data_IF_627843755437
#
_entry.id   IF_627843755437
#
_cell.length_a   1.000
_cell.length_b   1.000
_cell.length_c   1.000
_cell.angle_alpha   90.00
_cell.angle_beta   90.00
_cell.angle_gamma   90.00
#
_symmetry.space_group_name_H-M   'P 1'
#
loop_
_entity.id
_entity.type
_entity.pdbx_description
1 polymer ?
#
# COMPACT_ATOMS: atom_id res chain seq x y z
N UNK A 1 4.71 23.69 5.48
CA UNK A 1 5.10 22.64 4.69
C UNK A 1 4.65 22.23 3.41
N UNK A 2 4.88 22.73 1.89
CA UNK A 2 4.55 21.64 1.03
C UNK A 2 5.68 21.10 0.28
N UNK A 3 5.04 19.18 0.22
CA UNK A 3 5.67 18.17 0.19
C UNK A 3 5.62 18.50 -2.03
N UNK A 4 6.86 18.73 -2.83
CA UNK A 4 6.65 18.95 -3.78
C UNK A 4 7.88 17.50 -4.51
N UNK A 5 6.99 17.30 -5.16
CA UNK A 5 7.44 15.89 -6.05
C UNK A 5 7.54 15.72 -7.60
N UNK A 6 7.95 17.10 -8.14
CA UNK A 6 8.26 17.24 -9.20
C UNK A 6 9.36 16.65 -9.96
N UNK A 7 8.88 15.47 -11.00
CA UNK A 7 10.06 14.61 -11.58
C UNK A 7 9.89 13.64 -10.90
N UNK A 8 9.46 13.29 -9.73
CA UNK A 8 9.59 12.00 -9.32
C UNK A 8 8.54 10.73 -9.82
N UNK A 9 8.41 9.72 -9.98
CA UNK A 9 7.78 8.93 -10.48
C UNK A 9 7.74 7.49 -9.37
N UNK A 10 6.37 7.09 -9.17
CA UNK A 10 5.88 6.34 -8.27
C UNK A 10 5.03 5.62 -8.73
N UNK A 11 5.12 3.76 -8.65
CA UNK A 11 4.55 2.67 -8.72
C UNK A 11 3.41 2.78 -7.47
N UNK A 12 2.27 2.90 -8.07
CA UNK A 12 1.22 2.74 -6.99
C UNK A 12 0.34 0.99 -7.61
N UNK A 13 0.47 0.12 -6.84
CA UNK A 13 -0.50 -1.34 -6.75
C UNK A 13 -1.75 -1.27 -6.31
N UNK A 14 -2.77 -1.64 -7.02
CA UNK A 14 -4.06 -2.34 -6.51
C UNK A 14 -4.78 -0.25 -7.08
N UNK A 15 -4.71 0.00 -7.92
CA UNK A 15 -4.75 1.90 -7.54
C UNK A 15 -5.91 2.52 -8.12
N UNK A 16 -6.87 1.39 -9.15
CA UNK A 16 -7.86 1.91 -9.63
C UNK A 16 -9.09 1.87 -8.81
N UNK A 17 -8.94 2.00 -7.58
CA UNK A 17 -10.24 2.08 -6.40
C UNK A 17 -9.43 2.28 -5.01
N UNK A 18 -10.64 2.52 -3.99
CA UNK A 18 -10.46 2.56 -2.70
C UNK A 18 -9.36 3.57 -2.07
N UNK A 19 -8.47 2.70 -1.23
CA UNK A 19 -6.92 3.10 -1.16
C UNK A 19 -6.35 3.69 -1.66
N UNK A 20 -6.05 2.89 -3.46
CA UNK A 20 -5.05 3.10 -3.80
C UNK A 20 -5.63 4.66 -5.10
N UNK A 21 -6.47 4.70 -5.12
CA UNK A 21 -7.12 5.90 -6.01
C UNK A 21 -6.76 7.40 -4.98
N UNK A 22 -6.87 7.25 -3.99
CA UNK A 22 -6.03 8.65 -2.96
C UNK A 22 -4.86 8.66 -2.94
N UNK A 23 -3.98 7.57 -2.41
CA UNK A 23 -2.62 7.64 -3.06
C UNK A 23 -2.07 8.02 -4.05
N UNK A 24 -2.60 7.62 -4.97
CA UNK A 24 -2.66 8.38 -6.59
C UNK A 24 -2.51 9.70 -6.98
N UNK A 25 -3.92 9.93 -6.55
CA UNK A 25 -4.49 11.54 -5.93
C UNK A 25 -3.27 12.16 -5.49
N UNK A 26 -2.86 12.10 -4.42
CA UNK A 26 -2.06 12.43 -3.00
C UNK A 26 -0.64 12.49 -3.81
N UNK A 27 0.17 11.74 -4.92
CA UNK A 27 1.17 11.71 -5.58
C UNK A 27 1.05 12.86 -6.53
N UNK A 28 -0.29 12.65 -7.50
CA UNK A 28 -0.42 14.00 -8.69
C UNK A 28 -0.53 15.32 -7.80
N UNK A 29 -1.09 15.43 -6.56
CA UNK A 29 -0.95 16.55 -6.10
C UNK A 29 0.07 16.97 -5.51
N UNK A 30 0.72 16.26 -5.49
CA UNK A 30 2.66 16.88 -4.98
C UNK A 30 3.10 16.63 -6.35
N UNK A 31 2.66 16.71 -7.53
CA UNK A 31 3.40 16.49 -8.62
C UNK A 31 3.97 16.21 -9.34
N UNK A 32 3.70 14.46 -8.51
CA UNK A 32 4.91 13.12 -9.27
C UNK A 32 4.14 12.81 -10.49
N UNK A 33 4.83 12.28 -10.96
CA UNK A 33 4.15 11.01 -12.30
C UNK A 33 4.06 9.63 -12.11
N UNK A 34 2.69 8.97 -12.09
CA UNK A 34 2.09 7.71 -11.49
C UNK A 34 2.36 6.44 -12.41
N UNK A 35 2.63 5.40 -11.93
CA UNK A 35 2.30 4.07 -12.84
C UNK A 35 0.90 3.63 -12.26
N UNK A 36 0.13 3.54 -12.64
CA UNK A 36 -1.39 3.39 -11.84
C UNK A 36 -1.32 1.28 -12.29
N UNK A 37 -1.10 0.64 -11.64
CA UNK A 37 -1.45 -0.53 -11.60
C UNK A 37 -2.71 -0.90 -11.30
N UNK A 38 -3.46 -1.97 -11.85
CA UNK A 38 -4.70 -2.27 -11.95
C UNK A 38 -5.10 -4.19 -12.46
N UNK A 39 -5.79 -4.75 -11.97
CA UNK A 39 -5.87 -6.22 -12.31
C UNK A 39 -7.36 -5.96 -13.42
N UNK A 40 -8.07 -6.11 -12.91
CA UNK A 40 -9.54 -6.10 -13.15
C UNK A 40 -10.65 -4.75 -13.70
N UNK A 41 -9.91 -4.24 -12.68
CA UNK A 41 -11.10 -2.74 -12.52
C UNK A 41 -9.95 -1.68 -13.12
N UNK A 42 -10.49 -0.97 -14.47
CA UNK A 42 -9.45 -0.03 -14.92
C UNK A 42 -10.04 1.27 -14.10
N UNK A 43 -8.80 2.26 -14.15
CA UNK A 43 -9.07 3.28 -12.74
C UNK A 43 -10.29 4.16 -13.91
N UNK A 44 -11.00 5.37 -13.22
CA UNK A 44 -11.79 6.00 -13.93
C UNK A 44 -11.18 7.07 -14.79
N UNK A 45 -9.52 7.31 -13.81
CA UNK A 45 -9.25 8.51 -15.33
C UNK A 45 -7.78 8.55 -15.41
N UNK A 46 -6.85 9.01 -15.63
CA UNK A 46 -5.45 8.86 -15.96
C UNK A 46 -5.34 10.36 -16.40
N UNK A 47 -4.50 10.71 -15.47
CA UNK A 47 -3.92 12.32 -15.76
C UNK A 47 -3.02 12.19 -16.60
N UNK A 48 -1.99 13.61 -17.52
CA UNK A 48 -1.20 13.39 -18.78
C UNK A 48 0.04 13.05 -18.15
N UNK A 49 0.36 13.14 -16.88
CA UNK A 49 1.23 13.03 -16.69
C UNK A 49 1.64 10.96 -15.88
N UNK A 50 0.33 10.55 -16.17
CA UNK A 50 0.32 9.06 -15.66
C UNK A 50 0.12 8.37 -16.81
N UNK A 51 0.62 6.81 -16.29
CA UNK A 51 -0.02 6.15 -17.00
C UNK A 51 -0.45 5.14 -16.16
N UNK A 52 -1.20 4.03 -17.13
CA UNK A 52 -1.87 2.65 -16.49
C UNK A 52 -1.68 1.72 -16.97
N UNK A 53 -1.81 0.58 -15.81
CA UNK A 53 -0.59 -0.67 -16.67
C UNK A 53 -1.52 -1.85 -15.83
N UNK A 54 -2.15 -2.71 -16.99
CA UNK A 54 -3.03 -3.42 -16.39
C UNK A 54 -2.12 -5.11 -16.32
N UNK A 55 -2.27 -5.78 -14.82
CA UNK A 55 -1.25 -7.00 -15.22
C UNK A 55 -1.89 -7.85 -14.18
N UNK A 56 -1.84 -9.23 -13.44
CA UNK A 56 -1.79 -9.71 -12.74
C UNK A 56 -0.22 -10.00 -11.74
N UNK A 57 -0.58 -9.06 -10.71
CA UNK A 57 0.72 -9.50 -9.92
C UNK A 57 1.06 -10.66 -9.36
N UNK A 58 0.26 -11.34 -9.53
CA UNK A 58 0.47 -13.46 -9.21
C UNK A 58 1.46 -14.13 -10.12
N UNK A 59 1.34 -12.87 -11.37
CA UNK A 59 2.02 -13.93 -12.65
C UNK A 59 3.97 -13.09 -12.03
N UNK A 60 4.66 -14.75 -12.64
CA UNK A 60 6.09 -14.34 -12.40
C UNK A 60 6.72 -13.02 -12.90
N UNK A 61 6.20 -12.76 -13.98
CA UNK A 61 6.63 -11.83 -14.83
C UNK A 61 6.37 -10.38 -14.60
N UNK A 62 5.09 -10.38 -14.13
CA UNK A 62 4.58 -9.14 -13.59
C UNK A 62 5.05 -7.98 -13.29
N UNK A 63 5.90 -8.50 -11.85
CA UNK A 63 6.75 -7.46 -11.05
C UNK A 63 8.31 -6.57 -12.08
N UNK A 64 8.55 -7.21 -13.36
CA UNK A 64 9.38 -6.70 -13.81
C UNK A 64 9.15 -6.10 -15.11
N UNK A 65 7.70 -6.39 -15.61
CA UNK A 65 7.30 -5.96 -16.50
C UNK A 65 6.37 -4.67 -15.79
N UNK A 66 6.00 -4.25 -14.72
CA UNK A 66 5.79 -3.05 -13.79
C UNK A 66 6.86 -2.04 -14.34
N UNK A 67 7.69 -2.27 -13.18
CA UNK A 67 9.14 -1.21 -13.32
C UNK A 67 9.43 -1.50 -14.74
N UNK A 68 9.38 -2.10 -15.84
CA UNK A 68 9.89 -1.84 -17.29
C UNK A 68 8.96 -0.64 -17.74
N UNK A 69 7.75 -0.99 -17.49
CA UNK A 69 6.52 0.16 -17.85
C UNK A 69 6.93 1.54 -17.39
N UNK A 70 7.30 1.84 -16.10
CA UNK A 70 7.92 2.55 -15.49
C UNK A 70 9.16 3.13 -16.25
N UNK A 71 10.03 2.25 -16.61
CA UNK A 71 11.79 2.90 -17.17
C UNK A 71 11.06 3.23 -18.71
N UNK A 72 10.53 2.49 -19.39
CA UNK A 72 10.25 2.81 -20.76
C UNK A 72 9.06 4.31 -20.77
N UNK A 73 8.47 4.76 -19.96
CA UNK A 73 7.61 6.11 -20.39
C UNK A 73 8.32 7.23 -19.80
N UNK A 74 8.90 7.14 -18.32
CA UNK A 74 10.07 8.14 -17.78
C UNK A 74 11.32 8.16 -17.35
N UNK A 75 11.82 7.07 -17.56
CA UNK A 75 13.30 6.94 -17.81
C UNK A 75 13.72 6.48 -16.36
N UNK A 76 13.14 6.63 -14.85
CA UNK A 76 13.05 6.34 -13.82
C UNK A 76 11.83 5.50 -12.86
N UNK A 77 12.93 5.06 -12.01
CA UNK A 77 11.76 5.08 -10.73
C UNK A 77 12.09 4.85 -9.03
N UNK A 78 11.24 6.08 -8.69
CA UNK A 78 11.76 6.53 -7.47
C UNK A 78 11.12 5.96 -6.09
N UNK A 79 9.45 5.28 -6.50
CA UNK A 79 9.24 4.96 -5.18
C UNK A 79 8.28 4.03 -5.62
N UNK A 80 7.67 3.05 -4.64
CA UNK A 80 6.86 1.66 -5.58
C UNK A 80 6.12 1.66 -3.85
N UNK A 81 4.61 2.06 -4.09
CA UNK A 81 3.69 1.74 -2.76
C UNK A 81 2.52 0.07 -3.49
N UNK A 82 3.17 -0.83 -2.82
CA UNK A 82 2.65 -1.94 -2.57
C UNK A 82 1.29 -1.76 -1.82
N UNK A 83 0.11 -1.44 -2.28
CA UNK A 83 -1.22 -1.22 -2.08
C UNK A 83 -2.27 -2.65 -3.07
N UNK A 84 -1.80 -3.05 -3.71
CA UNK A 84 -2.60 -4.37 -4.05
C UNK A 84 -2.91 -5.28 -3.27
N UNK A 85 -4.16 -5.56 -2.48
CA UNK A 85 -4.71 -6.75 -1.66
C UNK A 85 -6.00 -7.08 -1.39
N UNK A 86 -5.93 -8.20 -1.08
CA UNK A 86 -7.30 -8.68 -1.19
C UNK A 86 -7.73 -9.07 0.34
N UNK A 87 -9.02 -9.31 0.56
CA UNK A 87 -9.58 -9.18 1.77
C UNK A 87 -10.73 -9.63 2.01
N UNK A 88 -11.10 -11.06 1.53
CA UNK A 88 -12.07 -12.28 1.80
C UNK A 88 -12.66 -12.09 2.75
N UNK A 89 -13.67 -12.72 3.56
CA UNK A 89 -14.19 -12.90 4.95
C UNK A 89 -13.83 -14.67 4.66
N UNK A 90 -13.21 -15.32 5.83
CA UNK A 90 -13.29 -16.60 6.25
C UNK A 90 -13.11 -17.17 7.34
N UNK A 91 -13.87 -18.11 7.95
CA UNK A 91 -13.79 -18.48 9.24
C UNK A 91 -12.65 -19.56 9.56
N UNK A 92 -11.98 -18.98 10.60
CA UNK A 92 -10.93 -20.31 10.81
C UNK A 92 -11.27 -22.09 10.68
N UNK A 93 -12.25 -22.25 10.64
CA UNK A 93 -12.46 -23.62 10.48
C UNK A 93 -13.00 -23.91 9.38
N UNK A 94 -13.12 -22.89 8.70
CA UNK A 94 -13.95 -22.83 7.03
C UNK A 94 -12.87 -22.73 6.22
N UNK A 95 -11.75 -21.94 6.51
CA UNK A 95 -11.38 -21.91 5.29
C UNK A 95 -9.64 -22.78 4.73
N UNK A 96 -10.37 -22.75 3.80
CA UNK A 96 -9.73 -24.03 2.70
C UNK A 96 -7.53 -23.05 2.83
N UNK A 97 -6.95 -24.54 2.17
CA UNK A 97 -6.06 -23.92 1.81
C UNK A 97 -5.83 -23.47 0.85
N UNK A 98 -6.44 -23.27 -0.61
CA UNK A 98 -6.42 -21.95 -1.54
C UNK A 98 -7.35 -21.08 -1.17
N UNK A 99 -7.62 -20.65 -0.19
CA UNK A 99 -7.83 -19.45 0.59
C UNK A 99 -6.97 -18.85 1.48
N UNK A 100 -6.22 -19.74 2.07
CA UNK A 100 -4.70 -19.16 2.36
C UNK A 100 -3.98 -18.78 1.81
N UNK A 101 -3.83 -19.67 0.76
CA UNK A 101 -2.67 -19.09 -0.95
C UNK A 101 -2.86 -18.13 -1.40
N UNK A 102 -4.06 -18.13 -1.55
CA UNK A 102 -4.47 -16.87 -2.36
C UNK A 102 -4.10 -15.22 -1.82
N UNK A 103 -4.61 -15.83 -0.44
CA UNK A 103 -4.49 -14.50 0.31
C UNK A 103 -3.01 -14.20 0.95
N UNK A 104 -1.81 -15.07 0.33
CA UNK A 104 -0.37 -14.58 0.73
C UNK A 104 0.37 -14.78 -0.49
N UNK A 105 -0.43 -15.35 -1.89
CA UNK A 105 0.15 -15.16 -2.93
C UNK A 105 0.11 -13.75 -3.34
N UNK A 106 -1.36 -13.50 -2.98
CA UNK A 106 -1.59 -11.75 -3.63
C UNK A 106 -1.15 -10.67 -2.37
N UNK A 107 -1.44 -11.20 -1.28
CA UNK A 107 -0.83 -9.85 -0.29
C UNK A 107 0.66 -9.49 0.15
N UNK A 108 1.31 -10.60 -0.07
CA UNK A 108 2.65 -10.48 0.51
C UNK A 108 3.51 -11.14 -0.40
N UNK A 109 3.11 -12.09 -1.14
CA UNK A 109 4.46 -12.77 -2.13
C UNK A 109 4.43 -11.55 -3.31
N UNK A 110 3.30 -11.00 -4.29
CA UNK A 110 3.10 -10.09 -4.77
C UNK A 110 3.99 -9.40 -4.82
N UNK A 111 3.70 -8.26 -3.23
CA UNK A 111 4.37 -7.09 -2.80
C UNK A 111 5.85 -7.73 -2.97
N UNK A 112 6.19 -8.66 -2.23
CA UNK A 112 8.05 -9.10 -2.03
C UNK A 112 8.57 -9.28 -3.70
N UNK A 113 7.71 -9.57 -4.19
CA UNK A 113 8.64 -9.56 -5.73
C UNK A 113 8.75 -8.20 -6.44
N UNK A 114 7.76 -7.14 -6.20
CA UNK A 114 7.74 -6.06 -6.64
C UNK A 114 8.65 -5.42 -5.76
N UNK A 115 8.74 -5.62 -4.44
CA UNK A 115 10.06 -4.80 -3.83
C UNK A 115 11.52 -5.46 -4.16
N UNK A 116 12.05 -6.60 -4.75
CA UNK A 116 12.70 -6.81 -5.45
C UNK A 116 13.17 -6.56 -6.62
N UNK A 117 12.17 -6.49 -7.27
CA UNK A 117 12.27 -5.63 -8.81
C UNK A 117 12.69 -4.68 -8.76
N UNK A 118 12.25 -3.34 -7.85
CA UNK A 118 12.22 -2.13 -7.46
C UNK A 118 13.78 -1.66 -6.99
N UNK A 119 14.12 -2.81 -6.42
CA UNK A 119 15.24 -2.80 -5.57
C UNK A 119 16.68 -2.70 -6.35
N UNK A 120 16.82 -3.73 -7.33
CA UNK A 120 17.23 -4.79 -8.27
C UNK A 120 17.39 -3.38 -9.52
N UNK A 121 16.69 -2.41 -9.97
CA UNK A 121 16.24 -1.32 -10.69
C UNK A 121 16.88 0.33 -10.46
N UNK A 122 16.86 0.71 -9.16
CA UNK A 122 17.05 1.22 -8.19
C UNK A 122 18.53 1.14 -8.13
N UNK A 123 18.91 0.24 -7.84
CA UNK A 123 20.46 -0.22 -7.52
C UNK A 123 21.37 -0.21 -8.74
N UNK A 124 20.35 -0.30 -9.82
CA UNK A 124 21.28 -0.66 -11.63
C UNK A 124 21.00 0.99 -11.90
N UNK A 125 20.22 1.88 -11.72
CA UNK A 125 19.82 3.29 -11.70
C UNK A 125 21.38 3.90 -11.07
N UNK A 126 21.68 3.49 -10.03
CA UNK A 126 22.31 4.01 -9.11
C UNK A 126 21.50 5.04 -8.25
N UNK A 127 20.29 5.56 -7.68
CA UNK A 127 19.62 5.99 -7.03
C UNK A 127 18.90 5.81 -5.82
N UNK A 128 18.47 6.32 -5.10
CA UNK A 128 18.04 6.15 -4.02
C UNK A 128 16.74 6.03 -4.18
N UNK A 129 15.55 5.30 -3.38
CA UNK A 129 14.50 4.91 -3.60
C UNK A 129 13.42 4.87 -2.13
N UNK A 130 12.22 4.76 -2.59
CA UNK A 130 11.65 4.63 -1.06
C UNK A 130 10.46 3.47 -1.42
N UNK A 131 10.27 2.47 -0.70
CA UNK A 131 8.55 1.31 -0.81
C UNK A 131 8.47 2.02 0.27
N UNK A 132 6.94 2.03 0.13
CA UNK A 132 5.69 1.63 1.20
C UNK A 132 4.78 0.32 1.27
N UNK A 133 4.60 -0.17 2.08
CA UNK A 133 4.36 -1.40 2.36
C UNK A 133 2.70 -0.84 2.54
N UNK A 134 1.58 -0.76 2.58
CA UNK A 134 0.10 -0.90 2.73
C UNK A 134 -0.22 -2.36 3.48
N UNK A 135 -0.15 -2.40 5.06
CA UNK A 135 -0.30 -3.10 5.96
C UNK A 135 -1.79 -2.91 6.49
N UNK A 136 -2.15 -2.78 7.51
CA UNK A 136 -3.39 -2.76 8.50
C UNK A 136 -3.24 -2.49 9.77
N UNK A 137 -4.37 -2.19 10.45
CA UNK A 137 -3.95 -2.47 11.86
C UNK A 137 -4.32 -3.96 12.32
N UNK A 138 -4.81 -4.27 11.70
CA UNK A 138 -5.30 -6.17 11.62
C UNK A 138 -3.83 -6.48 11.55
N UNK A 139 -2.82 -6.09 10.68
CA UNK A 139 -1.47 -6.89 11.22
C UNK A 139 -0.93 -6.97 12.42
N UNK A 140 -1.86 -6.09 13.62
CA UNK A 140 -1.05 -6.01 15.02
C UNK A 140 -2.49 -6.34 15.92
N UNK A 141 -3.88 -6.56 15.21
CA UNK A 141 -5.02 -6.86 16.36
C UNK A 141 -6.09 -7.51 15.13
N UNK A 142 -6.29 -8.82 16.08
CA UNK A 142 -7.01 -9.98 15.19
C UNK A 142 -7.88 -9.13 14.73
N UNK A 143 -8.68 -9.38 13.27
CA UNK A 143 -10.47 -9.34 13.30
C UNK A 143 -11.08 -10.83 12.98
N UNK A 144 -12.33 -10.73 13.85
CA UNK A 144 -13.13 -12.30 13.72
C UNK A 144 -13.34 -12.53 11.99
N UNK A 145 -13.14 -13.54 11.29
CA UNK A 145 -13.07 -14.40 10.16
C UNK A 145 -12.31 -13.61 9.12
N UNK A 146 -10.87 -12.79 9.35
CA UNK A 146 -10.00 -12.18 8.79
C UNK A 146 -8.62 -12.74 9.29
N UNK A 147 -8.48 -14.52 9.60
CA UNK A 147 -7.22 -14.64 10.15
C UNK A 147 -6.22 -14.95 9.08
N UNK A 148 -6.43 -15.67 7.54
CA UNK A 148 -5.32 -15.20 6.44
C UNK A 148 -4.94 -13.96 6.73
N UNK A 149 -6.23 -13.39 6.73
CA UNK A 149 -5.60 -11.68 5.73
C UNK A 149 -5.04 -10.96 7.22
N UNK A 150 -5.36 -11.04 8.39
CA UNK A 150 -4.22 -10.40 9.40
C UNK A 150 -2.79 -11.05 9.56
N UNK A 151 -2.72 -12.31 8.95
CA UNK A 151 -1.75 -12.92 9.03
C UNK A 151 -0.65 -12.41 8.11
N UNK A 152 -1.35 -12.13 6.46
CA UNK A 152 -0.78 -11.48 5.77
C UNK A 152 -0.07 -9.95 6.04
N UNK A 153 -1.00 -9.38 6.52
CA UNK A 153 -0.52 -8.01 7.04
C UNK A 153 0.24 -8.19 8.15
N UNK A 154 0.37 -9.15 8.97
CA UNK A 154 1.68 -9.07 10.32
C UNK A 154 2.87 -9.47 9.45
N UNK A 155 2.64 -10.07 8.78
CA UNK A 155 3.94 -10.95 7.47
C UNK A 155 4.84 -9.66 6.77
N UNK A 156 3.88 -8.85 6.39
CA UNK A 156 4.02 -7.52 5.67
C UNK A 156 4.92 -6.37 6.64
N UNK A 157 4.50 -6.34 7.82
CA UNK A 157 5.35 -5.57 9.05
C UNK A 157 6.65 -6.40 9.11
N UNK A 158 6.81 -7.30 8.88
CA UNK A 158 8.23 -8.09 9.24
C UNK A 158 8.93 -7.67 7.99
N UNK A 159 8.07 -8.18 7.09
CA UNK A 159 8.72 -8.02 5.57
C UNK A 159 9.85 -6.64 5.34
N UNK A 160 8.84 -5.56 5.86
CA UNK A 160 9.12 -4.25 5.53
C UNK A 160 10.38 -4.09 6.56
N UNK A 161 10.89 -4.63 7.58
CA UNK A 161 12.07 -4.02 8.44
C UNK A 161 12.97 -5.12 8.07
N UNK A 162 12.43 -6.48 7.45
CA UNK A 162 13.98 -6.90 6.86
C UNK A 162 14.39 -6.42 5.53
N UNK A 163 13.52 -6.00 4.86
CA UNK A 163 13.71 -5.02 3.61
C UNK A 163 14.34 -3.99 3.81
N UNK A 164 14.17 -3.28 5.11
CA UNK A 164 14.85 -1.80 5.59
C UNK A 164 16.12 -2.13 5.90
N UNK A 165 16.36 -3.15 6.51
CA UNK A 165 17.36 -3.49 7.13
C UNK A 165 18.61 -3.64 5.83
N UNK A 166 18.06 -4.69 4.74
CA UNK A 166 18.96 -5.31 3.93
C UNK A 166 19.26 -4.05 2.45
N UNK A 167 18.37 -3.22 2.58
CA UNK A 167 18.24 -2.37 1.23
C UNK A 167 18.64 -0.74 1.62
N UNK A 168 18.97 -0.86 2.88
CA UNK A 168 19.43 0.84 3.62
C UNK A 168 21.02 0.66 3.08
N UNK A 169 22.07 0.21 2.81
CA UNK A 169 22.60 0.12 2.16
C UNK A 169 23.11 0.50 1.01
N UNK A 170 21.78 0.74 0.50
CA UNK A 170 21.74 0.82 -1.09
C UNK A 170 20.74 2.33 -1.70
N UNK A 171 20.71 3.23 0.21
CA UNK A 171 20.32 4.16 0.35
C UNK A 171 18.07 3.89 -0.15
N UNK A 172 18.05 2.60 -0.25
CA UNK A 172 16.69 2.06 -0.34
C UNK A 172 16.10 2.37 0.93
N UNK A 173 14.79 3.51 1.12
CA UNK A 173 13.96 2.97 2.63
C UNK A 173 12.96 2.34 1.97
N UNK A 174 12.80 1.64 3.22
CA UNK A 174 11.19 0.43 3.06
C UNK A 174 10.58 0.93 4.73
N UNK A 175 9.54 0.84 4.04
CA UNK A 175 8.44 1.77 5.62
C UNK A 175 6.82 1.08 5.55
N UNK A 176 6.08 0.85 5.96
CA UNK A 176 4.88 0.47 6.24
C UNK A 176 4.01 1.82 6.61
N UNK A 177 2.38 2.07 5.82
CA UNK A 177 1.67 2.37 6.44
C UNK A 177 0.50 1.36 7.12
N UNK A 178 0.03 1.67 8.13
CA UNK A 178 -0.91 0.86 8.97
C UNK A 178 -2.35 1.46 9.21
N UNK A 179 -3.46 1.37 7.97
CA UNK A 179 -4.50 2.01 7.96
C UNK A 179 -5.46 1.95 9.07
N UNK A 180 -6.49 1.87 9.62
CA UNK A 180 -7.92 1.62 9.86
C UNK A 180 -9.10 1.70 9.08
N UNK A 181 -10.07 1.39 9.85
CA UNK A 181 -11.02 2.23 8.45
C UNK A 181 -11.08 3.07 7.75
N UNK A 182 -11.16 2.68 6.32
CA UNK A 182 -11.17 3.61 5.10
C UNK A 182 -12.23 3.74 4.40
N UNK A 183 -13.11 5.04 4.48
CA UNK A 183 -14.46 5.27 3.72
C UNK A 183 -13.87 4.96 2.36
N UNK A 184 -15.48 4.21 1.39
CA UNK A 184 -15.47 3.88 0.22
C UNK A 184 -16.99 4.12 -0.17
N UNK A 185 -16.90 4.11 -1.83
CA UNK A 185 -18.79 3.82 -1.64
C UNK A 185 -19.32 2.95 -1.73
N UNK A 186 -20.73 2.63 -0.89
CA UNK A 186 -21.51 1.66 -0.28
C UNK A 186 -20.83 0.91 0.85
N UNK A 187 -20.27 1.93 1.69
CA UNK A 187 -19.50 1.14 2.72
C UNK A 187 -20.49 0.83 4.34
N UNK A 188 -21.09 2.28 4.08
CA UNK A 188 -22.20 2.35 5.24
C UNK A 188 -23.10 1.63 4.90
N UNK A 189 -24.01 1.37 3.67
CA UNK A 189 -24.95 0.35 3.53
C UNK A 189 -24.39 -1.13 4.11
N UNK A 190 -23.19 -1.66 3.23
CA UNK A 190 -23.05 -2.61 3.06
C UNK A 190 -22.66 -3.50 4.61
N UNK A 191 -22.37 -2.33 5.65
CA UNK A 191 -21.87 -2.45 6.67
C UNK A 191 -22.26 -1.68 8.17
N UNK A 192 -23.32 -1.63 7.97
CA UNK A 192 -23.91 -0.21 8.94
C UNK A 192 -23.65 -0.42 10.32
N UNK A 193 -23.45 -1.28 10.77
CA UNK A 193 -23.27 -2.12 12.35
C UNK A 193 -21.66 -1.47 12.50
N UNK A 194 -20.71 -2.32 11.36
CA UNK A 194 -19.48 -2.14 11.64
C UNK A 194 -19.02 -0.49 11.66
N UNK A 195 -19.74 0.35 10.68
CA UNK A 195 -18.98 1.65 10.83
C UNK A 195 -20.04 2.65 11.61
N UNK A 196 -20.79 1.97 12.54
CA UNK A 196 -21.26 2.92 13.81
C UNK A 196 -20.75 2.11 14.77
N UNK A 197 -19.95 1.09 15.05
CA UNK A 197 -19.00 0.49 16.19
C UNK A 197 -17.67 1.68 15.67
N UNK A 198 -17.12 1.65 14.39
CA UNK A 198 -15.90 2.40 14.25
C UNK A 198 -16.32 3.87 14.72
N UNK A 199 -17.25 4.60 13.74
CA UNK A 199 -17.72 6.06 14.43
C UNK A 199 -18.10 6.43 15.71
N UNK A 200 -18.48 5.07 16.71
CA UNK A 200 -17.95 5.46 18.40
C UNK A 200 -17.03 4.92 19.03
N UNK A 201 -16.10 4.45 18.64
CA UNK A 201 -14.93 3.93 19.17
C UNK A 201 -13.75 4.82 18.73
N UNK A 202 -13.63 5.34 17.60
CA UNK A 202 -12.24 6.07 16.62
C UNK A 202 -12.42 7.74 17.49
N UNK A 203 -11.64 8.03 18.37
CA UNK A 203 -11.07 8.93 18.47
C UNK A 203 -11.15 10.38 18.15
N UNK A 204 -10.57 10.09 16.43
CA UNK A 204 -10.97 11.38 15.82
C UNK A 204 -12.44 11.26 15.08
N UNK A 205 -13.67 10.52 15.72
CA UNK A 205 -14.94 10.29 15.18
C UNK A 205 -15.66 10.49 14.09
N UNK A 206 -14.61 9.91 13.11
CA UNK A 206 -14.74 9.67 11.55
C UNK A 206 -13.69 8.32 11.37
N UNK A 207 -14.22 8.07 10.14
CA UNK A 207 -13.40 7.06 9.25
C UNK A 207 -12.50 7.75 8.46
N UNK A 208 -11.17 7.15 8.11
CA UNK A 208 -10.23 7.67 7.43
C UNK A 208 -11.15 7.76 5.89
N UNK A 209 -10.42 8.71 5.34
CA UNK A 209 -10.62 8.54 3.45
C UNK A 209 -9.07 7.72 2.93
N UNK A 210 -9.35 7.91 1.64
CA UNK A 210 -7.85 7.26 1.03
C UNK A 210 -7.34 8.16 0.50
N UNK A 211 -7.35 9.17 1.19
CA UNK A 211 -6.46 10.20 0.92
C UNK A 211 -5.61 10.98 2.22
N UNK A 212 -6.42 10.42 3.51
CA UNK A 212 -5.23 10.33 4.76
C UNK A 212 -4.35 8.91 4.47
N UNK A 213 -4.63 8.42 3.71
CA UNK A 213 -3.26 7.19 3.40
C UNK A 213 -2.43 7.30 2.55
N UNK A 214 -3.11 8.63 1.20
CA UNK A 214 -2.41 9.15 0.63
C UNK A 214 -1.13 9.89 1.27
N UNK A 215 -1.85 11.02 1.74
CA UNK A 215 -0.29 11.52 2.13
C UNK A 215 0.33 11.14 3.22
N UNK A 216 0.47 10.68 4.22
CA UNK A 216 1.08 9.26 4.95
C UNK A 216 1.98 8.86 3.93
N UNK A 217 2.02 8.42 2.43
CA UNK A 217 2.64 7.80 1.33
C UNK A 217 3.47 8.43 1.11
N UNK A 218 3.26 10.45 0.78
CA UNK A 218 3.54 11.14 0.26
C UNK A 218 4.28 11.44 1.15
N UNK A 219 4.40 11.57 2.30
CA UNK A 219 5.53 11.62 3.25
C UNK A 219 6.11 10.67 3.67
N UNK A 220 6.27 9.57 3.79
CA UNK A 220 7.25 8.56 3.82
C UNK A 220 8.06 8.76 2.38
N UNK A 221 7.51 9.11 0.88
CA UNK A 221 8.56 8.66 0.34
C UNK A 221 9.42 10.54 -0.23
N UNK A 222 9.09 11.16 0.25
CA UNK A 222 9.41 12.87 0.58
C UNK A 222 10.51 12.78 1.16
N UNK A 223 11.47 13.90 0.52
CA UNK A 223 12.92 14.42 1.42
C UNK A 223 12.50 14.80 2.90
N UNK A 224 11.36 14.66 3.78
CA UNK A 224 11.02 14.99 4.85
C UNK A 224 11.48 13.20 5.56
N UNK A 225 10.84 12.31 5.11
CA UNK A 225 11.29 11.35 5.75
C UNK A 225 12.97 10.32 5.45
N UNK A 226 13.87 10.96 5.17
CA UNK A 226 14.80 10.66 4.80
C UNK A 226 15.55 9.85 6.06
N UNK A 227 15.33 9.96 7.00
CA UNK A 227 15.97 9.39 8.06
C UNK A 227 14.96 8.17 8.99
N UNK A 228 13.67 7.93 8.04
CA UNK A 228 12.98 7.11 8.54
C UNK A 228 12.64 5.89 7.80
N UNK A 229 13.39 4.38 7.91
CA UNK A 229 12.99 2.96 7.35
C UNK A 229 12.75 2.20 8.72
N UNK A 230 12.21 1.01 8.10
CA UNK A 230 11.75 0.11 8.94
C UNK A 230 10.55 0.30 9.87
N UNK A 231 9.98 1.68 9.72
CA UNK A 231 8.84 1.93 10.72
C UNK A 231 7.62 1.52 10.14
N UNK A 232 6.55 1.33 11.09
CA UNK A 232 5.20 1.45 10.69
C UNK A 232 4.22 2.22 11.27
N UNK A 233 3.77 3.16 10.57
CA UNK A 233 2.80 4.45 10.45
C UNK A 233 2.19 3.95 10.57
N UNK A 234 0.89 4.11 11.82
CA UNK A 234 -0.62 3.92 11.93
C UNK A 234 -0.99 5.00 11.70
N UNK A 235 -1.91 4.64 10.78
CA UNK A 235 -3.18 5.83 10.09
C UNK A 235 -4.82 5.33 10.21
N UNK A 236 -5.31 5.24 11.59
CA UNK A 236 -6.01 4.88 12.35
C UNK A 236 -7.39 5.53 12.51
N UNK A 237 -7.26 7.14 13.19
CA UNK A 237 -8.11 7.64 13.82
C UNK A 237 -7.91 7.70 15.59
N UNK A 238 -6.65 6.70 15.27
CA UNK A 238 -6.59 6.82 16.69
C UNK A 238 -7.19 5.30 17.60
N UNK A 239 -7.76 4.67 16.86
CA UNK A 239 -8.48 3.50 17.59
C UNK A 239 -7.68 2.48 18.24
N UNK A 240 -6.49 2.25 17.35
CA UNK A 240 -5.40 1.63 18.07
C UNK A 240 -4.91 1.65 19.12
N UNK A 241 -5.04 3.08 19.56
CA UNK A 241 -4.29 3.21 20.92
C UNK A 241 -5.33 3.56 22.34
N UNK A 242 -6.41 2.92 21.98
CA UNK A 242 -7.86 2.98 22.77
C UNK A 242 -7.33 1.57 23.47
N UNK A 243 -7.85 2.18 24.86
CA UNK A 243 -7.27 0.59 26.13
C UNK A 243 -8.69 -0.18 25.84
N UNK A 244 -8.52 -1.59 26.65
CA UNK A 244 -9.21 -2.42 27.07
C UNK A 244 -10.06 -2.62 27.20
N UNK A 245 -9.94 -1.63 28.21
CA UNK A 245 -10.80 -1.47 29.62
C UNK A 245 -11.89 -0.08 29.84
#
# INVERSE_FOLDING_TARGET
MKIELSGFVVIVTGAAGGIGSGIVQSFEDAGASVVIHYNNTQPPSISSNSIGVQLDLTDENSPNNLIESAMTKFGRVDALINNAAIQPHSLFTEMTDSDWDEMIDVNLTASHRLTQSFAKCAIKQKSTGSVVNISSIEGTQPAFGHGHYGVSKAAMLMHTKVAAQELGQHGIRVNAVSPGLISRPGIEEAWPEGVGRWMKRAPLGRMGTPRDVGAACVFLCSPFAQWISGTNLVVDGGISAMSTW
#
